data_IF_560741012442
#
_entry.id   IF_560741012442
#
_cell.length_a   1.000
_cell.length_b   1.000
_cell.length_c   1.000
_cell.angle_alpha   90.00
_cell.angle_beta   90.00
_cell.angle_gamma   90.00
#
_symmetry.space_group_name_H-M   'P 1'
#
loop_
_entity.id
_entity.type
_entity.pdbx_description
1 polymer ?
#
# COMPACT_ATOMS: atom_id res chain seq x y z
N UNK A 1 -6.60 17.45 16.53
CA UNK A 1 -6.35 16.84 17.80
C UNK A 1 -7.15 17.24 18.72
N UNK A 2 -7.53 16.57 19.88
CA UNK A 2 -8.71 16.78 20.90
C UNK A 2 -7.78 16.27 22.12
N UNK A 3 -7.56 17.40 23.23
CA UNK A 3 -6.69 16.61 24.68
C UNK A 3 -8.58 16.71 25.15
N UNK A 4 -8.75 15.39 26.25
CA UNK A 4 -9.33 15.28 26.95
C UNK A 4 -8.74 14.97 28.31
N UNK A 5 -8.72 16.26 29.16
CA UNK A 5 -8.45 16.15 30.28
C UNK A 5 -9.26 14.85 31.34
N UNK A 6 -8.57 13.75 31.45
CA UNK A 6 -9.58 12.84 32.24
C UNK A 6 -8.96 13.06 34.06
N UNK A 7 -9.55 13.39 34.77
CA UNK A 7 -9.34 13.71 36.23
C UNK A 7 -9.93 12.51 37.03
N UNK A 8 -9.03 11.63 37.79
CA UNK A 8 -9.31 10.57 38.66
C UNK A 8 -8.54 10.95 40.08
N UNK A 9 -9.42 11.05 41.05
CA UNK A 9 -9.61 11.44 42.05
C UNK A 9 -7.96 11.16 42.61
N UNK A 10 -7.35 11.68 43.53
CA UNK A 10 -6.18 11.97 44.11
C UNK A 10 -4.85 11.39 43.22
N UNK A 11 -4.21 13.33 42.32
CA UNK A 11 -3.30 13.35 42.48
C UNK A 11 -2.35 12.80 41.14
N UNK A 12 -3.06 12.64 40.22
CA UNK A 12 -2.58 12.73 38.43
C UNK A 12 -3.64 12.91 37.41
N UNK A 13 -3.10 13.85 36.51
CA UNK A 13 -3.89 14.73 35.53
C UNK A 13 -2.85 13.64 34.47
N UNK A 14 -3.81 13.01 33.57
CA UNK A 14 -3.21 12.53 32.28
C UNK A 14 -4.11 12.58 31.16
N UNK A 15 -2.98 13.18 30.22
CA UNK A 15 -3.34 13.58 29.36
C UNK A 15 -3.24 12.51 28.12
N UNK A 16 -4.55 12.13 28.11
CA UNK A 16 -4.99 11.03 27.23
C UNK A 16 -4.94 11.35 25.68
N UNK A 17 -4.28 11.08 24.77
CA UNK A 17 -4.36 11.36 23.02
C UNK A 17 -4.71 10.58 22.76
N UNK A 18 -6.38 11.39 22.42
CA UNK A 18 -7.00 10.24 21.51
C UNK A 18 -7.11 10.46 19.87
N UNK A 19 -6.48 9.65 19.16
CA UNK A 19 -6.37 9.92 17.78
C UNK A 19 -7.84 10.24 17.09
N UNK A 20 -7.76 11.19 16.42
CA UNK A 20 -9.20 11.27 15.74
C UNK A 20 -9.23 10.21 14.39
N UNK A 21 -10.09 9.41 14.88
CA UNK A 21 -10.70 8.17 14.30
C UNK A 21 -10.51 8.61 12.66
N UNK A 22 -11.64 10.05 12.47
CA UNK A 22 -11.64 10.61 10.86
C UNK A 22 -10.10 10.47 10.33
N UNK A 23 -8.80 10.61 11.15
CA UNK A 23 -7.72 10.92 10.50
C UNK A 23 -7.11 9.65 10.57
N UNK A 24 -7.34 8.85 11.42
CA UNK A 24 -6.76 7.45 10.78
C UNK A 24 -7.30 6.43 9.60
N UNK A 25 -8.93 6.92 9.58
CA UNK A 25 -9.85 6.10 8.29
C UNK A 25 -9.44 7.14 7.00
N UNK A 26 -8.90 8.31 7.15
CA UNK A 26 -8.28 8.66 5.65
C UNK A 26 -6.68 8.69 5.46
N UNK A 27 -5.94 8.28 6.06
CA UNK A 27 -4.65 8.17 6.33
C UNK A 27 -4.63 6.49 5.51
N UNK A 28 -5.63 5.63 6.09
CA UNK A 28 -5.90 4.37 5.43
C UNK A 28 -6.14 3.79 4.21
N UNK A 29 -7.23 5.18 3.78
CA UNK A 29 -8.30 5.35 2.27
C UNK A 29 -6.63 5.25 1.80
N UNK A 30 -5.87 6.53 1.87
CA UNK A 30 -4.82 7.19 1.06
C UNK A 30 -3.75 5.81 0.48
N UNK A 31 -3.43 5.45 1.80
CA UNK A 31 -2.12 4.14 1.57
C UNK A 31 -3.46 3.09 1.02
N UNK A 32 -4.37 2.61 0.89
CA UNK A 32 -4.82 1.37 0.04
C UNK A 32 -5.24 2.18 -1.12
N UNK A 33 -5.27 3.23 -1.36
CA UNK A 33 -5.53 3.78 -2.81
C UNK A 33 -4.50 3.57 -3.65
N UNK A 34 -2.90 3.84 -2.80
CA UNK A 34 -1.95 4.27 -3.35
C UNK A 34 -1.78 2.60 -3.99
N UNK A 35 -1.77 1.42 -3.36
CA UNK A 35 -1.82 0.55 -3.72
C UNK A 35 -2.52 -0.60 -4.60
N UNK A 36 -3.63 0.43 -5.09
CA UNK A 36 -4.35 -0.53 -5.65
C UNK A 36 -4.48 0.19 -7.57
N UNK A 37 -4.18 -0.83 -8.43
CA UNK A 37 -4.00 0.04 -9.93
C UNK A 37 -5.63 -0.31 -10.37
N UNK A 38 -6.24 1.16 -10.82
CA UNK A 38 -7.29 0.83 -11.31
C UNK A 38 -7.51 0.72 -12.70
N UNK A 39 -7.97 -0.26 -13.32
CA UNK A 39 -8.04 -0.56 -14.42
C UNK A 39 -9.04 -0.05 -15.44
N UNK A 40 -9.47 0.38 -16.16
CA UNK A 40 -10.87 0.35 -17.25
C UNK A 40 -11.02 -0.65 -17.98
N UNK A 41 -12.42 -1.22 -18.73
CA UNK A 41 -12.46 -2.62 -19.01
C UNK A 41 -11.86 -2.90 -20.17
N UNK A 42 -11.38 -2.21 -20.78
CA UNK A 42 -9.78 -3.12 -22.04
C UNK A 42 -8.43 -3.44 -21.16
N UNK A 43 -7.95 -2.82 -20.41
CA UNK A 43 -6.59 -2.90 -19.55
C UNK A 43 -6.91 -4.20 -18.89
N UNK A 44 -8.33 -3.98 -17.98
CA UNK A 44 -9.05 -5.70 -17.10
C UNK A 44 -8.79 -6.88 -18.39
N UNK A 45 -9.49 -6.56 -19.58
CA UNK A 45 -9.50 -7.87 -20.52
C UNK A 45 -8.46 -8.43 -20.95
N UNK A 46 -7.23 -7.34 -21.39
CA UNK A 46 -6.01 -7.82 -21.98
C UNK A 46 -5.14 -8.25 -20.79
N UNK A 47 -5.14 -7.55 -19.32
CA UNK A 47 -4.37 -8.24 -18.30
C UNK A 47 -5.47 -10.12 -18.05
N UNK A 48 -6.08 -10.22 -18.18
CA UNK A 48 -6.92 -11.53 -17.86
C UNK A 48 -6.42 -12.05 -19.38
N UNK A 49 -6.27 -12.02 -20.50
CA UNK A 49 -5.82 -12.30 -21.60
C UNK A 49 -4.32 -12.90 -21.67
N UNK A 50 -3.62 -12.30 -20.59
CA UNK A 50 -1.54 -12.07 -20.60
C UNK A 50 -1.83 -13.14 -19.45
N UNK A 51 -2.96 -13.51 -18.38
CA UNK A 51 -2.84 -14.32 -17.45
C UNK A 51 -3.10 -15.80 -17.63
N UNK A 52 -4.11 -16.01 -18.90
CA UNK A 52 -4.49 -17.25 -19.35
C UNK A 52 -3.77 -17.33 -20.45
N UNK A 53 -2.88 -17.09 -21.27
CA UNK A 53 -2.18 -16.55 -22.13
C UNK A 53 -0.90 -16.03 -22.08
N UNK A 54 -0.05 -16.28 -21.39
CA UNK A 54 1.31 -15.57 -21.00
C UNK A 54 2.26 -15.45 -22.55
N UNK A 55 2.17 -14.43 -22.26
CA UNK A 55 3.48 -14.05 -23.78
C UNK A 55 4.96 -14.69 -23.42
N UNK A 56 5.59 -15.05 -24.80
CA UNK A 56 7.10 -15.50 -24.76
C UNK A 56 7.98 -14.77 -24.00
N UNK A 57 8.65 -15.50 -23.67
CA UNK A 57 10.01 -14.95 -22.65
C UNK A 57 10.49 -13.81 -23.60
N UNK A 58 10.69 -13.10 -22.88
CA UNK A 58 11.34 -12.11 -23.56
C UNK A 58 12.74 -11.29 -23.56
N UNK A 59 13.51 -11.83 -24.94
CA UNK A 59 15.50 -12.19 -24.43
C UNK A 59 16.15 -11.17 -23.95
N UNK A 60 15.49 -9.86 -24.22
CA UNK A 60 16.06 -8.83 -23.46
C UNK A 60 16.04 -8.68 -21.57
N UNK A 61 14.65 -9.24 -21.63
CA UNK A 61 14.42 -9.35 -20.30
C UNK A 61 14.93 -10.69 -19.43
N UNK A 62 15.49 -11.19 -20.29
CA UNK A 62 16.57 -12.75 -19.93
C UNK A 62 18.08 -12.36 -19.79
N UNK A 63 18.41 -11.57 -20.63
CA UNK A 63 19.65 -10.86 -20.56
C UNK A 63 19.44 -10.16 -19.12
N UNK A 64 18.81 -9.30 -18.99
CA UNK A 64 19.11 -8.18 -17.72
C UNK A 64 18.62 -9.40 -16.44
N UNK A 65 18.15 -10.20 -16.27
CA UNK A 65 17.96 -10.48 -15.50
C UNK A 65 18.86 -11.85 -15.37
N UNK A 66 20.24 -12.37 -16.43
CA UNK A 66 21.20 -13.01 -16.03
C UNK A 66 22.69 -11.73 -15.63
N UNK A 67 22.73 -10.43 -15.45
CA UNK A 67 23.61 -9.48 -15.47
C UNK A 67 22.82 -9.77 -14.07
N UNK A 68 21.86 -8.90 -13.70
CA UNK A 68 21.44 -8.79 -12.12
C UNK A 68 21.77 -9.66 -11.50
N UNK A 69 21.49 -11.03 -11.52
CA UNK A 69 21.98 -12.46 -10.61
C UNK A 69 23.37 -12.31 -10.75
N UNK A 70 24.78 -11.78 -11.83
CA UNK A 70 25.77 -12.51 -11.69
C UNK A 70 26.09 -10.46 -10.82
N UNK A 71 26.02 -9.66 -10.48
CA UNK A 71 25.99 -8.60 -9.79
C UNK A 71 26.17 -8.73 -8.26
N UNK A 72 24.65 -9.51 -8.10
CA UNK A 72 24.18 -9.91 -6.45
C UNK A 72 25.26 -11.58 -5.94
N UNK A 73 26.65 -11.86 -7.06
CA UNK A 73 27.25 -12.35 -6.34
C UNK A 73 28.67 -11.58 -5.77
#
# INVERSE_FOLDING_TARGET
>A
MFSSIVYHGSDEFKIEYKPLKRGQEKAQAIIEHENKIRLNKQSAQHLFELIENPPKANPKLAQAMKQYKQDLK
#
